data_IF_229791503119
#
_entry.id   IF_229791503119
#
_cell.length_a   1.000
_cell.length_b   1.000
_cell.length_c   1.000
_cell.angle_alpha   90.00
_cell.angle_beta   90.00
_cell.angle_gamma   90.00
#
_symmetry.space_group_name_H-M   'P 1'
#
loop_
_entity.id
_entity.type
_entity.pdbx_description
1 polymer ?
#
# COMPACT_ATOMS: atom_id res chain seq x y z
N UNK A 1 -8.16 14.49 -26.41
CA UNK A 1 -7.55 13.22 -26.91
C UNK A 1 -9.11 12.59 -28.34
N UNK A 2 -9.55 11.92 -27.09
CA UNK A 2 -10.36 10.58 -27.82
C UNK A 2 -11.41 11.46 -29.03
N UNK A 3 -12.31 13.09 -27.88
CA UNK A 3 -13.36 13.40 -28.54
C UNK A 3 -12.71 14.41 -30.14
N UNK A 4 -11.37 14.50 -30.13
CA UNK A 4 -10.52 15.63 -30.90
C UNK A 4 -10.24 14.51 -32.44
N UNK A 5 -10.00 13.29 -32.11
CA UNK A 5 -9.61 12.14 -32.77
C UNK A 5 -11.06 11.79 -33.23
N UNK A 6 -11.75 12.07 -33.45
CA UNK A 6 -13.54 11.01 -33.52
C UNK A 6 -13.43 9.30 -33.05
N UNK A 7 -12.53 8.86 -32.10
CA UNK A 7 -12.10 7.92 -31.90
C UNK A 7 -13.64 7.55 -30.20
N UNK A 8 -14.65 6.57 -30.51
CA UNK A 8 -15.35 6.05 -29.41
C UNK A 8 -14.29 5.77 -28.48
N UNK A 9 -14.79 6.11 -27.26
CA UNK A 9 -13.99 6.29 -26.12
C UNK A 9 -13.79 4.76 -25.65
N UNK A 10 -14.59 3.73 -25.64
CA UNK A 10 -14.93 2.44 -25.76
C UNK A 10 -13.59 1.50 -26.38
N UNK A 11 -13.34 2.42 -27.85
CA UNK A 11 -12.28 1.22 -28.56
C UNK A 11 -11.03 1.75 -27.70
N UNK A 12 -10.86 3.02 -26.83
CA UNK A 12 -9.52 3.38 -26.43
C UNK A 12 -9.17 2.86 -25.11
N UNK A 13 -10.24 2.57 -24.35
CA UNK A 13 -10.40 1.89 -23.22
C UNK A 13 -10.51 0.60 -22.74
N UNK A 14 -9.22 -0.28 -23.22
CA UNK A 14 -9.51 -1.59 -22.58
C UNK A 14 -10.41 -2.97 -23.57
N UNK A 15 -10.13 -3.36 -24.27
CA UNK A 15 -10.06 -4.63 -24.47
C UNK A 15 -10.29 -5.67 -23.52
N UNK A 16 -11.36 -5.97 -23.15
CA UNK A 16 -11.67 -7.22 -21.85
C UNK A 16 -10.58 -8.61 -22.16
N UNK A 17 -9.81 -8.78 -21.62
CA UNK A 17 -9.28 -10.10 -21.74
C UNK A 17 -9.89 -11.29 -20.92
N UNK A 18 -10.38 -12.50 -21.95
CA UNK A 18 -10.89 -13.77 -21.41
C UNK A 18 -10.16 -14.35 -20.41
N UNK A 19 -9.95 -14.48 -18.89
CA UNK A 19 -9.61 -15.04 -18.19
C UNK A 19 -9.51 -16.85 -18.38
N UNK A 20 -8.99 -17.43 -18.59
CA UNK A 20 -8.95 -19.07 -18.63
C UNK A 20 -8.72 -19.29 -17.26
N UNK A 21 -9.38 -19.59 -16.62
CA UNK A 21 -9.25 -20.66 -15.50
C UNK A 21 -8.92 -21.82 -15.65
N UNK A 22 -7.90 -22.40 -15.45
CA UNK A 22 -7.43 -23.38 -14.80
C UNK A 22 -7.34 -23.82 -13.72
N UNK A 23 -8.62 -24.34 -12.96
CA UNK A 23 -9.34 -24.79 -11.48
C UNK A 23 -8.59 -25.68 -10.79
N UNK A 24 -7.68 -26.58 -11.80
CA UNK A 24 -6.39 -27.18 -10.99
C UNK A 24 -5.21 -26.32 -10.35
N UNK A 25 -4.67 -25.09 -11.63
CA UNK A 25 -3.46 -24.35 -11.25
C UNK A 25 -3.86 -23.81 -9.47
N UNK A 26 -5.37 -23.10 -10.28
CA UNK A 26 -5.48 -22.08 -9.19
C UNK A 26 -5.91 -22.81 -7.63
N UNK A 27 -6.40 -23.59 -7.54
CA UNK A 27 -6.63 -24.61 -6.40
C UNK A 27 -5.40 -24.71 -5.99
N UNK A 28 -4.02 -25.48 -6.35
CA UNK A 28 -3.37 -25.64 -6.17
C UNK A 28 -2.22 -24.15 -5.50
N UNK A 29 -2.48 -22.85 -6.25
CA UNK A 29 -1.99 -22.03 -5.47
C UNK A 29 -2.84 -21.28 -3.99
N UNK A 30 -4.28 -21.67 -4.04
CA UNK A 30 -4.45 -21.33 -2.79
C UNK A 30 -4.49 -22.64 -1.84
N UNK A 31 -3.95 -23.76 -1.91
CA UNK A 31 -3.09 -24.71 -0.93
C UNK A 31 -2.01 -24.47 -0.94
N UNK A 32 -1.22 -23.40 -1.62
CA UNK A 32 0.09 -23.61 -1.24
C UNK A 32 0.03 -21.94 -0.69
N UNK A 33 -0.50 -20.92 -0.48
CA UNK A 33 -0.83 -19.89 -0.17
C UNK A 33 -1.78 -19.71 1.68
N UNK A 34 -2.80 -21.24 1.48
CA UNK A 34 -2.95 -21.93 2.91
C UNK A 34 -2.10 -22.11 3.71
N UNK A 35 -1.16 -23.13 3.22
CA UNK A 35 -0.18 -23.58 3.97
C UNK A 35 1.00 -22.77 4.32
N UNK A 36 1.01 -21.96 3.35
CA UNK A 36 1.60 -20.60 3.32
C UNK A 36 1.39 -19.59 4.87
N UNK A 37 0.35 -19.59 4.73
CA UNK A 37 -0.06 -18.70 5.92
C UNK A 37 0.22 -19.14 7.54
N UNK A 38 0.98 -17.73 7.83
CA UNK A 38 2.01 -18.45 8.87
C UNK A 38 1.16 -18.09 9.83
N UNK A 39 0.97 -19.46 10.48
CA UNK A 39 0.85 -18.92 11.92
C UNK A 39 1.32 -18.54 13.29
N UNK A 40 2.52 -17.65 12.63
CA UNK A 40 3.58 -17.40 13.41
C UNK A 40 3.01 -15.69 13.42
N UNK A 41 2.27 -15.74 12.20
CA UNK A 41 1.72 -13.80 12.86
C UNK A 41 0.45 -13.98 13.67
N UNK A 42 -0.28 -14.63 13.52
CA UNK A 42 -2.11 -14.97 14.36
C UNK A 42 -1.11 -15.47 15.79
N UNK A 43 0.02 -16.07 15.99
CA UNK A 43 0.50 -16.41 17.61
C UNK A 43 1.04 -15.35 18.06
N UNK A 44 1.58 -14.57 17.20
CA UNK A 44 2.17 -12.83 17.86
C UNK A 44 0.84 -12.29 18.28
N UNK A 45 0.38 -12.15 17.66
CA UNK A 45 -1.05 -11.40 17.32
C UNK A 45 -1.77 -11.44 18.56
N UNK A 46 -1.88 -12.99 19.16
CA UNK A 46 -2.43 -13.60 20.27
C UNK A 46 -1.62 -12.86 21.17
N UNK A 47 -0.60 -13.41 20.99
CA UNK A 47 0.22 -13.21 22.60
C UNK A 47 0.78 -12.05 23.05
N UNK A 48 0.48 -10.28 22.12
CA UNK A 48 0.21 -9.34 22.00
C UNK A 48 -1.33 -8.42 22.22
N UNK A 49 -1.95 -9.05 22.74
CA UNK A 49 -3.49 -9.13 22.61
C UNK A 49 -3.89 -7.97 21.44
N UNK A 50 -2.91 -8.36 19.85
CA UNK A 50 -3.58 -7.40 19.02
C UNK A 50 -4.90 -7.66 18.35
N UNK A 51 -5.96 -7.14 18.46
CA UNK A 51 -7.04 -8.03 17.43
C UNK A 51 -6.85 -7.30 16.09
N UNK A 52 -6.60 -8.33 15.11
CA UNK A 52 -6.55 -8.58 14.07
C UNK A 52 -8.24 -8.13 13.11
N UNK A 53 -7.40 -7.13 12.27
CA UNK A 53 -8.86 -6.42 11.64
C UNK A 53 -8.62 -6.57 10.22
N UNK A 54 -9.53 -7.07 9.34
CA UNK A 54 -9.52 -7.37 7.66
C UNK A 54 -10.77 -6.76 7.02
N UNK A 55 -10.08 -6.11 5.68
CA UNK A 55 -11.01 -5.75 5.30
C UNK A 55 -11.83 -6.72 4.35
N UNK A 56 -13.05 -6.16 3.95
CA UNK A 56 -14.10 -7.09 3.49
C UNK A 56 -13.39 -7.38 1.91
N UNK A 57 -13.69 -8.71 1.40
CA UNK A 57 -13.35 -8.96 -0.06
C UNK A 57 -14.32 -7.93 -0.54
N UNK A 58 -13.31 -6.90 -1.60
CA UNK A 58 -14.32 -5.75 -2.70
C UNK A 58 -14.28 -4.98 -1.90
N UNK A 59 -13.95 -4.22 -0.85
CA UNK A 59 -13.48 -3.21 0.22
C UNK A 59 -12.55 -2.48 -0.30
N UNK A 60 -12.40 -1.72 -1.58
CA UNK A 60 -10.62 -1.41 -1.80
C UNK A 60 -10.20 -0.06 -0.98
N UNK A 61 -11.96 0.66 -0.47
CA UNK A 61 -11.89 1.62 -0.12
C UNK A 61 -10.71 1.60 1.92
N UNK A 62 -11.39 0.62 2.39
CA UNK A 62 -10.68 0.39 3.74
C UNK A 62 -8.73 0.57 3.46
N UNK A 63 -8.50 0.41 2.77
CA UNK A 63 -6.95 -0.01 1.88
C UNK A 63 -6.59 1.37 1.77
N UNK A 64 -7.22 2.60 0.85
CA UNK A 64 -6.96 3.65 0.77
C UNK A 64 -5.81 4.70 1.29
N UNK A 65 -5.97 4.54 2.76
CA UNK A 65 -5.09 5.88 3.70
C UNK A 65 -3.50 4.87 3.14
N UNK A 66 -3.44 3.42 3.34
CA UNK A 66 -2.16 2.75 3.12
C UNK A 66 -1.92 3.05 1.34
N UNK A 67 -2.84 3.11 0.56
CA UNK A 67 -2.67 3.27 -0.72
C UNK A 67 -1.87 4.74 -0.84
N UNK A 68 -2.46 5.89 -0.34
CA UNK A 68 -2.02 7.32 -0.83
C UNK A 68 -0.68 7.00 -0.21
N UNK A 69 -0.35 6.66 0.99
CA UNK A 69 1.28 6.70 1.38
C UNK A 69 1.89 5.29 0.82
N UNK A 70 1.43 4.49 -0.09
CA UNK A 70 2.22 4.08 -0.91
C UNK A 70 2.79 4.82 -2.25
N UNK A 71 1.54 5.75 -2.77
CA UNK A 71 2.17 6.51 -3.53
C UNK A 71 2.62 7.12 -3.21
N UNK A 72 3.09 8.25 -2.42
CA UNK A 72 3.58 8.91 -1.87
C UNK A 72 5.24 8.27 -1.68
N UNK A 73 5.41 7.46 -1.00
CA UNK A 73 6.65 6.84 -1.23
C UNK A 73 6.96 6.74 -2.73
N UNK A 74 6.32 5.99 -3.85
CA UNK A 74 6.83 5.51 -4.80
C UNK A 74 7.11 6.81 -5.70
N UNK A 75 6.39 7.91 -5.54
CA UNK A 75 6.89 9.53 -6.47
C UNK A 75 7.92 9.88 -5.99
N UNK A 76 7.94 9.83 -3.89
CA UNK A 76 8.87 10.91 -3.59
C UNK A 76 9.80 10.13 -3.33
N UNK A 77 10.18 9.22 -2.96
CA UNK A 77 11.21 8.13 -2.53
C UNK A 77 11.81 7.62 -3.59
N UNK A 78 11.21 6.99 -4.31
CA UNK A 78 11.88 6.12 -5.28
C UNK A 78 11.42 6.37 -6.79
N UNK A 79 11.00 7.32 -7.16
CA UNK A 79 10.80 7.58 -9.08
C UNK A 79 12.08 8.24 -8.87
N UNK A 80 12.95 7.97 -10.64
CA UNK A 80 13.70 8.11 -11.25
C UNK A 80 15.04 7.85 -10.26
N UNK A 81 15.06 7.05 -9.61
CA UNK A 81 16.15 6.56 -8.46
C UNK A 81 16.57 5.09 -8.66
N UNK A 82 17.77 5.36 -8.31
CA UNK A 82 18.83 3.90 -8.62
C UNK A 82 19.31 3.45 -7.28
N UNK A 83 19.17 2.55 -6.64
CA UNK A 83 19.88 1.85 -5.56
C UNK A 83 21.36 0.89 -5.78
N UNK A 84 22.20 1.16 -5.62
CA UNK A 84 23.38 0.50 -5.48
C UNK A 84 23.64 -1.14 -4.97
N UNK A 85 22.91 -0.86 -3.56
CA UNK A 85 22.56 -2.15 -2.90
C UNK A 85 21.35 -2.23 -2.18
N UNK A 86 21.08 -2.92 -2.07
CA UNK A 86 19.93 -3.59 -0.68
C UNK A 86 19.69 -2.10 0.82
N UNK A 87 21.04 -2.28 1.66
CA UNK A 87 21.49 -1.63 2.41
C UNK A 87 21.47 -0.25 2.20
N UNK A 88 22.22 0.33 1.23
CA UNK A 88 21.80 1.89 0.56
C UNK A 88 20.10 2.37 0.38
N UNK A 89 19.53 1.22 0.15
CA UNK A 89 17.85 1.38 -0.01
C UNK A 89 17.24 1.68 0.94
N UNK A 90 18.10 0.93 1.91
CA UNK A 90 17.08 0.25 3.68
C UNK A 90 17.55 1.55 5.07
N UNK A 91 19.18 2.57 4.61
CA UNK A 91 19.63 3.03 4.97
C UNK A 91 19.07 5.32 4.77
N UNK A 92 18.29 4.81 3.36
CA UNK A 92 17.55 5.97 2.85
C UNK A 92 16.50 5.76 2.85
N UNK A 93 15.73 5.10 2.82
CA UNK A 93 14.56 4.71 3.13
C UNK A 93 14.00 5.14 4.75
N UNK A 94 14.76 4.84 6.04
CA UNK A 94 15.32 4.82 7.26
C UNK A 94 14.79 6.80 7.13
N UNK A 95 15.98 7.14 6.83
CA UNK A 95 16.04 8.65 6.60
C UNK A 95 14.75 9.30 6.46
N UNK A 96 14.46 8.74 4.70
CA UNK A 96 13.08 9.48 4.45
C UNK A 96 11.82 9.35 5.07
N UNK A 97 11.62 8.32 5.79
CA UNK A 97 10.45 7.93 7.00
C UNK A 97 10.54 8.81 8.12
N UNK A 98 11.84 9.07 8.68
CA UNK A 98 12.24 9.45 9.71
C UNK A 98 12.22 11.08 9.43
N UNK A 99 12.34 11.96 8.05
CA UNK A 99 11.98 13.18 7.83
C UNK A 99 10.58 13.25 7.51
N UNK A 100 9.71 12.42 6.82
CA UNK A 100 8.40 12.28 6.90
C UNK A 100 7.62 12.50 8.49
N UNK A 101 7.96 11.85 8.99
CA UNK A 101 7.13 11.74 10.37
C UNK A 101 7.68 13.02 11.27
N UNK A 102 8.70 13.50 11.26
CA UNK A 102 9.75 14.36 11.87
C UNK A 102 9.53 15.82 11.51
N UNK A 103 9.42 15.97 10.39
CA UNK A 103 9.86 17.31 9.76
C UNK A 103 8.78 17.68 8.51
N UNK A 104 8.01 17.01 8.31
CA UNK A 104 6.86 17.12 6.75
C UNK A 104 5.72 17.58 7.49
N UNK A 105 5.59 19.21 6.99
CA UNK A 105 4.32 19.34 7.45
C UNK A 105 3.11 19.36 6.43
N UNK A 106 1.93 18.59 6.99
CA UNK A 106 0.43 18.49 6.18
C UNK A 106 -0.43 19.63 6.18
N UNK A 107 -0.71 20.06 5.03
CA UNK A 107 -1.70 21.06 5.62
C UNK A 107 -3.17 20.12 6.27
N UNK A 108 -3.42 19.40 5.48
CA UNK A 108 -4.53 18.06 6.46
C UNK A 108 -4.52 17.83 8.10
N UNK A 109 -3.77 18.49 8.06
CA UNK A 109 -2.99 17.90 9.52
C UNK A 109 -3.02 19.41 10.61
N UNK A 110 -3.76 20.56 10.25
CA UNK A 110 -3.33 21.89 10.76
C UNK A 110 -1.95 22.36 10.69
N UNK A 111 -0.95 21.70 9.49
CA UNK A 111 0.73 22.16 9.55
C UNK A 111 1.44 21.39 10.26
N UNK A 112 0.83 20.55 11.44
CA UNK A 112 1.67 19.72 12.09
C UNK A 112 2.30 18.62 11.45
N UNK A 113 3.56 17.84 11.82
CA UNK A 113 3.98 17.24 11.52
C UNK A 113 3.07 15.67 11.73
N UNK A 114 3.51 14.58 11.20
CA UNK A 114 3.00 13.12 11.72
C UNK A 114 2.76 13.05 13.14
N UNK A 115 4.41 13.07 13.94
CA UNK A 115 4.39 13.02 15.14
C UNK A 115 3.36 14.07 15.99
N UNK A 116 3.91 15.19 15.56
CA UNK A 116 3.35 16.30 16.46
C UNK A 116 1.64 15.97 16.61
N UNK A 117 0.97 15.83 15.12
CA UNK A 117 -0.54 15.42 15.33
C UNK A 117 -0.71 14.34 16.03
N UNK A 118 0.04 13.43 15.93
CA UNK A 118 -0.18 12.28 16.82
C UNK A 118 0.00 12.50 18.52
N UNK A 119 1.20 13.37 18.87
CA UNK A 119 0.64 13.79 20.13
C UNK A 119 0.08 14.74 20.74
N UNK A 120 -0.30 15.49 19.79
CA UNK A 120 -1.86 16.79 20.50
C UNK A 120 -2.97 15.90 20.21
N UNK A 121 -3.22 14.99 19.81
CA UNK A 121 -4.39 13.74 19.93
C UNK A 121 -4.00 12.17 20.68
N UNK A 122 -3.04 12.39 21.28
CA UNK A 122 -2.94 11.39 22.72
C UNK A 122 -3.45 11.56 23.97
N UNK A 123 -3.28 13.11 23.92
CA UNK A 123 -3.98 13.76 25.03
C UNK A 123 -5.43 13.62 25.79
N UNK A 124 -5.91 12.99 24.76
CA UNK A 124 -7.61 12.95 24.58
C UNK A 124 -8.36 11.59 24.89
#
# INVERSE_FOLDING_TARGET
MCRVLNIPRSLVYYKRKIRVCNTKLENAIISIFRESKNNIIDEILETFEIQRSLSKKGCPYDNAVAEAGYKIIKTEFAFNRIFNSLEELKLELRSYVLWYNNKRIHSSLNYMTPVEYRLANMTE
#
